data_IF_082174159963
#
_entry.id   IF_082174159963
#
_cell.length_a   1.000
_cell.length_b   1.000
_cell.length_c   1.000
_cell.angle_alpha   90.00
_cell.angle_beta   90.00
_cell.angle_gamma   90.00
#
_symmetry.space_group_name_H-M   'P 1'
#
loop_
_entity.id
_entity.type
_entity.pdbx_description
1 polymer ?
#
# COMPACT_ATOMS: atom_id res chain seq x y z
N UNK A 1 0.14 -8.90 -17.59
CA UNK A 1 1.19 -9.81 -17.69
C UNK A 1 2.27 -9.08 -17.08
N UNK A 2 3.53 -9.62 -16.34
CA UNK A 2 5.11 -9.05 -16.46
C UNK A 2 6.30 -9.80 -17.02
N UNK A 3 6.87 -9.40 -17.83
CA UNK A 3 7.81 -9.86 -18.28
C UNK A 3 9.55 -9.48 -17.64
N UNK A 4 9.86 -10.98 -17.05
CA UNK A 4 11.14 -10.21 -16.44
C UNK A 4 12.20 -10.93 -17.16
N UNK A 5 13.81 -10.74 -16.59
CA UNK A 5 15.09 -12.01 -17.01
C UNK A 5 14.98 -12.94 -16.09
N UNK A 6 15.20 -14.01 -16.39
CA UNK A 6 14.51 -15.13 -15.99
C UNK A 6 16.07 -15.45 -14.93
N UNK A 7 17.25 -14.81 -14.61
CA UNK A 7 18.05 -14.69 -13.55
C UNK A 7 17.51 -13.15 -12.42
N UNK A 8 16.75 -12.77 -12.62
CA UNK A 8 15.78 -11.87 -11.31
C UNK A 8 14.50 -11.79 -11.45
N UNK A 9 13.92 -12.73 -11.02
CA UNK A 9 12.61 -13.44 -10.62
C UNK A 9 12.15 -11.90 -9.72
N UNK A 10 10.93 -11.72 -10.04
CA UNK A 10 10.37 -10.47 -8.93
C UNK A 10 9.16 -11.31 -8.17
N UNK A 11 9.27 -10.57 -6.66
CA UNK A 11 8.28 -11.55 -5.92
C UNK A 11 6.91 -11.69 -6.50
N UNK A 12 6.25 -12.47 -5.75
CA UNK A 12 4.91 -12.74 -5.96
C UNK A 12 4.14 -13.08 -4.95
N UNK A 13 2.99 -12.49 -4.62
CA UNK A 13 2.31 -12.57 -3.27
C UNK A 13 1.27 -11.81 -3.09
N UNK A 14 -0.18 -12.53 -2.87
CA UNK A 14 -1.30 -11.92 -2.22
C UNK A 14 -1.16 -10.89 -1.17
N UNK A 15 -0.61 -11.06 -0.46
CA UNK A 15 0.13 -10.31 1.27
C UNK A 15 1.27 -9.48 0.98
N UNK A 16 1.35 -8.21 1.05
CA UNK A 16 2.85 -7.36 0.94
C UNK A 16 2.54 -6.45 2.33
N UNK A 17 3.82 -6.13 2.29
CA UNK A 17 4.01 -4.71 3.32
C UNK A 17 4.59 -3.32 2.37
N UNK A 18 3.84 -2.18 3.04
CA UNK A 18 4.13 -0.93 2.47
C UNK A 18 4.03 0.31 3.49
N UNK A 19 4.83 1.00 3.14
CA UNK A 19 4.60 2.42 3.44
C UNK A 19 3.60 3.16 2.65
N UNK A 20 2.38 3.69 3.23
CA UNK A 20 1.16 4.72 3.18
C UNK A 20 1.17 5.62 3.41
N UNK A 21 1.07 6.69 2.21
CA UNK A 21 0.56 8.19 2.79
C UNK A 21 -0.97 7.95 2.24
N UNK A 22 -1.89 8.50 3.05
CA UNK A 22 -3.26 9.03 3.30
C UNK A 22 -3.52 10.12 2.98
N UNK A 23 -4.39 10.29 1.63
CA UNK A 23 -5.18 11.38 1.01
C UNK A 23 -6.35 12.03 1.71
N UNK A 24 -7.18 11.02 1.72
CA UNK A 24 -8.55 11.47 2.42
C UNK A 24 -8.85 12.05 3.62
N UNK A 25 -9.86 12.74 3.60
CA UNK A 25 -10.36 13.99 4.95
C UNK A 25 -10.91 12.85 5.36
N UNK A 26 -11.56 11.98 5.63
CA UNK A 26 -12.07 11.17 5.83
C UNK A 26 -10.71 9.77 6.89
N UNK A 27 -10.61 9.51 7.90
CA UNK A 27 -9.53 8.38 8.17
C UNK A 27 -9.63 6.93 7.45
N UNK A 28 -8.73 5.96 7.50
CA UNK A 28 -8.27 5.00 6.83
C UNK A 28 -9.32 4.25 7.63
N UNK A 29 -9.82 3.32 6.57
CA UNK A 29 -10.96 2.38 7.68
C UNK A 29 -10.41 0.90 7.34
N UNK A 30 -10.16 0.41 8.78
CA UNK A 30 -9.35 -0.92 8.51
C UNK A 30 -10.54 -2.00 8.46
N UNK A 31 -10.21 -2.71 7.55
CA UNK A 31 -11.14 -4.21 7.20
C UNK A 31 -12.39 -3.38 6.13
N UNK A 32 -11.68 -1.80 5.87
CA UNK A 32 -12.56 -1.33 4.69
C UNK A 32 -12.15 -2.64 3.03
N UNK A 33 -13.02 -2.53 1.90
CA UNK A 33 -12.39 -3.19 0.87
C UNK A 33 -12.06 -1.60 0.05
N UNK A 34 -10.94 -1.94 -0.15
CA UNK A 34 -10.15 -1.20 -1.68
C UNK A 34 -10.04 -1.18 -2.61
N UNK A 35 -9.40 -0.76 -3.55
CA UNK A 35 -8.73 -1.33 -4.69
C UNK A 35 -7.22 -1.13 -4.86
N UNK A 36 -6.31 -2.11 -4.86
CA UNK A 36 -4.68 -2.03 -5.33
C UNK A 36 -4.60 -1.17 -6.65
N UNK A 37 -3.47 -0.27 -6.98
CA UNK A 37 -3.89 -0.60 -8.43
C UNK A 37 -2.11 -0.49 -8.32
N UNK A 38 -1.65 -1.38 -9.53
CA UNK A 38 -0.11 -0.99 -9.52
C UNK A 38 -0.11 -0.63 -11.22
N UNK A 39 0.52 -0.15 -11.50
CA UNK A 39 0.58 -0.07 -13.12
C UNK A 39 -0.42 -0.42 -13.80
N UNK A 40 -0.39 -1.31 -14.70
CA UNK A 40 -1.50 -2.13 -15.36
C UNK A 40 -2.38 -3.08 -14.48
N UNK A 41 -1.65 -3.36 -13.31
CA UNK A 41 -2.50 -4.32 -12.34
C UNK A 41 -3.12 -3.67 -11.62
N UNK A 42 -4.38 -4.55 -11.42
CA UNK A 42 -5.51 -4.05 -10.37
C UNK A 42 -6.37 -4.77 -9.83
N UNK A 43 -6.40 -4.88 -8.51
CA UNK A 43 -7.21 -5.81 -7.60
C UNK A 43 -8.22 -5.27 -6.26
N UNK A 44 -8.66 -5.97 -5.67
CA UNK A 44 -9.37 -5.95 -4.10
C UNK A 44 -8.45 -5.89 -3.76
N UNK A 45 -8.09 -4.97 -2.34
CA UNK A 45 -7.31 -5.40 -1.11
C UNK A 45 -8.03 -4.91 0.19
N UNK A 46 -7.46 -5.53 0.99
CA UNK A 46 -8.02 -5.33 2.51
C UNK A 46 -6.43 -4.50 3.50
N UNK A 47 -6.84 -3.77 4.09
CA UNK A 47 -5.35 -2.98 5.12
C UNK A 47 -5.72 -4.33 6.40
N UNK A 48 -4.58 -4.99 6.40
CA UNK A 48 -5.43 -6.01 7.73
C UNK A 48 -4.23 -5.61 8.98
N UNK A 49 -3.17 -4.84 8.98
CA UNK A 49 -2.05 -4.80 9.94
C UNK A 49 -1.56 -2.99 10.11
N UNK A 50 -1.26 -2.52 11.31
CA UNK A 50 -0.26 -1.17 11.07
C UNK A 50 0.30 -1.59 12.14
N UNK A 51 1.72 -1.36 11.83
CA UNK A 51 2.98 -1.25 12.27
C UNK A 51 3.27 -0.33 13.34
N UNK A 52 3.56 0.91 13.19
CA UNK A 52 3.64 1.90 13.20
C UNK A 52 3.02 3.41 12.25
N UNK A 53 2.92 4.35 12.58
CA UNK A 53 2.50 5.63 11.86
C UNK A 53 4.31 6.28 11.88
N UNK A 54 4.34 7.16 11.06
CA UNK A 54 5.67 7.86 11.01
C UNK A 54 5.43 9.05 11.48
N UNK A 55 5.65 10.08 13.05
CA UNK A 55 5.30 11.38 12.92
C UNK A 55 6.36 12.71 12.20
N UNK A 56 5.79 12.90 11.10
CA UNK A 56 6.55 13.77 10.51
C UNK A 56 7.09 14.93 11.06
N UNK A 57 7.22 15.40 12.00
CA UNK A 57 7.99 16.70 12.67
C UNK A 57 9.00 15.73 13.19
N UNK A 58 9.21 14.60 13.84
CA UNK A 58 10.37 13.99 14.67
C UNK A 58 10.89 12.41 14.22
N UNK A 59 10.57 12.52 13.11
CA UNK A 59 10.75 11.09 12.34
C UNK A 59 10.73 9.67 13.32
N UNK A 60 10.04 9.71 14.42
CA UNK A 60 10.13 8.78 15.44
C UNK A 60 8.58 7.79 14.71
N UNK A 61 9.17 6.74 14.93
CA UNK A 61 8.04 5.09 14.81
C UNK A 61 7.07 5.58 16.15
N UNK A 62 5.89 6.30 15.80
CA UNK A 62 4.62 5.76 16.57
C UNK A 62 3.56 4.51 16.54
N UNK A 63 3.67 3.53 17.83
CA UNK A 63 2.78 2.38 17.67
C UNK A 63 1.75 2.43 17.89
N UNK A 64 1.36 3.37 17.84
CA UNK A 64 -0.18 3.47 17.40
C UNK A 64 -1.08 2.97 16.70
N UNK A 65 -1.63 2.36 16.89
CA UNK A 65 -2.63 1.04 16.21
C UNK A 65 -3.75 2.28 15.72
N UNK A 66 -3.90 3.66 15.85
CA UNK A 66 -4.85 4.89 15.32
C UNK A 66 -5.32 4.52 14.04
N UNK A 67 -6.29 4.79 13.16
CA UNK A 67 -5.81 4.92 11.62
C UNK A 67 -5.32 6.08 11.02
N UNK A 68 -4.74 6.34 9.99
CA UNK A 68 -4.05 7.23 9.45
C UNK A 68 -5.46 7.80 8.79
N UNK A 69 -5.13 9.63 9.62
CA UNK A 69 -5.43 10.71 9.02
C UNK A 69 -4.88 11.54 7.79
N UNK A 70 -5.79 12.18 7.33
CA UNK A 70 -5.09 13.77 5.82
C UNK A 70 -3.77 13.33 6.37
N UNK A 71 -2.84 13.12 5.53
CA UNK A 71 -1.49 13.66 5.15
C UNK A 71 -0.30 12.69 6.16
N UNK A 72 -1.55 11.70 6.97
CA UNK A 72 -0.26 11.07 7.52
C UNK A 72 0.14 9.74 7.20
N UNK A 73 1.31 9.02 7.60
CA UNK A 73 2.36 8.02 6.69
C UNK A 73 2.22 6.99 7.91
N UNK A 74 2.21 5.86 7.35
CA UNK A 74 2.69 4.62 8.29
C UNK A 74 2.85 3.12 7.95
N UNK A 75 2.94 2.13 8.54
CA UNK A 75 3.56 0.95 7.56
C UNK A 75 2.37 -0.17 7.77
N UNK A 76 2.17 -0.45 6.97
CA UNK A 76 0.87 -1.26 6.70
C UNK A 76 1.34 -3.05 6.30
N UNK A 77 0.23 -4.04 6.64
CA UNK A 77 0.13 -5.46 5.70
C UNK A 77 -1.07 -4.76 4.79
N UNK A 78 -0.87 -4.96 3.52
CA UNK A 78 -2.25 -5.47 2.98
C UNK A 78 -2.74 -6.77 2.47
N UNK A 79 -3.46 -7.42 2.41
CA UNK A 79 -3.85 -8.51 1.52
C UNK A 79 -4.73 -7.93 0.11
N UNK A 80 -4.29 -8.79 -0.79
CA UNK A 80 -5.12 -8.28 -1.97
C UNK A 80 -5.69 -9.68 -2.35
N UNK A 81 -6.82 -9.46 -3.70
CA UNK A 81 -7.60 -10.73 -3.99
C UNK A 81 -7.04 -11.88 -4.89
N UNK A 82 -6.10 -11.01 -5.28
CA UNK A 82 -5.20 -12.22 -5.64
C UNK A 82 -3.56 -11.65 -6.45
N UNK A 83 -2.69 -12.64 -6.52
CA UNK A 83 -1.23 -12.29 -6.44
C UNK A 83 -0.92 -11.13 -6.94
N UNK A 84 -0.12 -10.51 -6.86
CA UNK A 84 0.57 -9.24 -7.35
C UNK A 84 2.41 -9.27 -7.60
N UNK A 85 2.24 -8.89 -8.36
CA UNK A 85 3.88 -8.84 -8.78
C UNK A 85 4.67 -7.73 -8.85
N UNK A 86 5.58 -7.67 -7.50
CA UNK A 86 5.94 -6.39 -7.57
C UNK A 86 7.75 -6.75 -6.45
N UNK A 87 8.38 -5.69 -6.44
CA UNK A 87 9.42 -5.20 -6.09
C UNK A 87 9.64 -4.43 -4.88
N UNK A 88 10.93 -4.26 -4.32
CA UNK A 88 10.78 -3.26 -3.09
C UNK A 88 10.45 -1.75 -3.98
N UNK A 89 9.73 -0.88 -3.66
CA UNK A 89 10.11 0.58 -4.07
C UNK A 89 11.39 0.89 -4.24
N UNK A 90 12.58 0.68 -3.27
CA UNK A 90 13.99 1.24 -3.74
C UNK A 90 14.65 0.70 -4.29
N UNK A 91 14.12 -0.54 -4.78
CA UNK A 91 14.71 -1.54 -6.40
C UNK A 91 14.33 -1.31 -7.51
N UNK A 92 12.66 -1.20 -7.50
CA UNK A 92 11.98 -0.90 -8.99
C UNK A 92 10.87 0.00 -8.73
N UNK A 93 10.66 1.35 -8.76
CA UNK A 93 9.63 2.30 -8.37
C UNK A 93 8.50 1.66 -9.51
N UNK A 94 8.48 1.88 -10.03
CA UNK A 94 7.60 1.49 -11.11
C UNK A 94 6.81 0.10 -10.80
N UNK A 95 7.15 -1.11 -10.14
CA UNK A 95 6.45 -2.22 -9.24
C UNK A 95 6.61 -2.34 -7.92
N UNK A 96 7.21 -0.97 -7.61
CA UNK A 96 7.65 -1.25 -5.94
C UNK A 96 6.37 0.24 -5.20
N UNK A 97 5.53 0.84 -6.57
CA UNK A 97 4.41 1.75 -6.12
C UNK A 97 2.72 1.50 -6.44
N UNK A 98 1.94 1.87 -5.66
CA UNK A 98 0.72 1.83 -6.12
C UNK A 98 -0.01 2.70 -5.32
N UNK A 99 -1.60 2.89 -5.94
CA UNK A 99 -2.26 3.89 -5.14
C UNK A 99 -3.51 2.89 -4.32
N UNK A 100 -4.39 3.31 -3.51
CA UNK A 100 -5.50 3.19 -3.07
C UNK A 100 -6.94 3.76 -3.87
N UNK A 101 -7.66 3.09 -4.05
CA UNK A 101 -8.60 4.01 -4.29
C UNK A 101 -10.03 3.10 -3.63
N UNK A 102 -11.03 4.46 -3.35
CA UNK A 102 -11.79 3.35 -2.46
C UNK A 102 -13.10 3.23 -3.33
N UNK A 103 -13.48 2.07 -2.96
CA UNK A 103 -14.27 1.39 -4.17
C UNK A 103 -16.27 1.70 -4.29
N UNK A 104 -16.36 2.45 -3.05
CA UNK A 104 -17.65 3.47 -3.23
C UNK A 104 -17.46 4.81 -4.06
N UNK A 105 -16.62 5.47 -3.77
CA UNK A 105 -16.21 6.43 -4.42
C UNK A 105 -15.64 6.68 -6.00
N UNK A 106 -14.84 5.99 -5.57
CA UNK A 106 -13.71 5.75 -6.98
C UNK A 106 -12.66 7.14 -6.52
N UNK A 107 -12.84 7.69 -5.31
CA UNK A 107 -11.68 8.57 -5.09
C UNK A 107 -10.56 8.03 -4.57
N UNK A 108 -9.25 7.98 -5.64
CA UNK A 108 -7.50 8.32 -4.78
C UNK A 108 -7.76 8.77 -3.42
N UNK A 109 -7.25 7.63 -2.44
CA UNK A 109 -7.46 7.80 -0.86
C UNK A 109 -6.10 7.89 -0.63
N UNK A 110 -5.37 6.89 -1.28
CA UNK A 110 -3.53 6.49 -0.63
C UNK A 110 -2.76 6.23 -2.29
N UNK A 111 -1.58 6.82 -1.45
CA UNK A 111 -0.28 6.03 -1.99
C UNK A 111 0.52 5.39 -1.40
N UNK A 112 1.13 4.21 -2.30
CA UNK A 112 1.75 3.18 -1.12
C UNK A 112 2.87 2.87 -1.91
N UNK A 113 3.91 2.49 -1.40
CA UNK A 113 5.33 1.95 -1.45
C UNK A 113 5.58 0.83 -0.92
N UNK A 114 5.75 0.07 -1.54
CA UNK A 114 6.13 -1.49 -1.05
C UNK A 114 7.85 -1.74 -0.45
N UNK A 115 7.81 -2.15 0.61
CA UNK A 115 9.10 -2.49 1.25
C UNK A 115 10.07 -3.42 0.76
#
# INVERSE_FOLDING_TARGET
DFICHADQPPQISSTIEAMICWFNALPMQVNHLYTIRQSTWEAKCKIMKQYYKLNFHSLTEEENQEPLKMNEIGRFILKTSRPMVFDSYRLIRSTGSFILIDDNTNETVGAGMIQ
#
